data_IF_243765077012
#
_entry.id   IF_243765077012
#
_cell.length_a   1.000
_cell.length_b   1.000
_cell.length_c   1.000
_cell.angle_alpha   90.00
_cell.angle_beta   90.00
_cell.angle_gamma   90.00
#
_symmetry.space_group_name_H-M   'P 1'
#
loop_
_entity.id
_entity.type
_entity.pdbx_description
1 polymer ?
#
# COMPACT_ATOMS: atom_id res chain seq x y z
N UNK A 1 10.47 -23.94 18.49
CA UNK A 1 11.11 -23.80 17.23
C UNK A 1 9.66 -23.53 16.35
N UNK A 2 9.37 -22.65 15.38
CA UNK A 2 8.08 -22.78 14.55
C UNK A 2 8.72 -23.54 13.63
N UNK A 3 7.77 -24.97 13.33
CA UNK A 3 8.00 -26.04 12.19
C UNK A 3 6.47 -25.92 11.14
N UNK A 4 6.43 -25.32 10.62
CA UNK A 4 5.11 -24.91 9.81
C UNK A 4 5.08 -25.60 8.62
N UNK A 5 3.71 -26.10 8.42
CA UNK A 5 3.79 -27.33 7.26
C UNK A 5 3.12 -26.24 6.09
N UNK A 6 3.44 -24.73 6.06
CA UNK A 6 3.08 -23.98 4.72
C UNK A 6 2.98 -22.62 5.43
N UNK A 7 3.76 -21.66 4.34
CA UNK A 7 4.13 -20.22 4.40
C UNK A 7 3.31 -19.71 4.03
N UNK A 8 2.23 -19.04 4.18
CA UNK A 8 2.00 -17.85 3.64
C UNK A 8 2.16 -16.66 3.54
N UNK A 9 2.41 -15.98 2.42
CA UNK A 9 3.05 -15.03 2.03
C UNK A 9 1.85 -14.08 1.17
N UNK A 10 2.17 -12.53 1.27
CA UNK A 10 1.18 -11.57 0.75
C UNK A 10 2.01 -10.67 -0.27
N UNK A 11 1.94 -10.37 -1.60
CA UNK A 11 2.38 -9.27 -2.38
C UNK A 11 3.99 -9.72 -2.57
N UNK A 12 4.74 -8.57 -2.85
CA UNK A 12 5.98 -8.46 -3.57
C UNK A 12 6.89 -7.56 -2.90
N UNK A 13 6.93 -7.33 -1.96
CA UNK A 13 7.95 -6.63 -0.43
C UNK A 13 9.73 -7.52 -0.65
N UNK A 14 10.36 -6.52 -0.59
CA UNK A 14 11.75 -7.30 -0.26
C UNK A 14 11.88 -8.13 0.68
N UNK A 15 11.75 -7.66 1.83
CA UNK A 15 11.13 -8.81 3.46
C UNK A 15 10.70 -9.79 3.29
N UNK A 16 9.16 -9.69 2.56
CA UNK A 16 8.40 -11.49 1.69
C UNK A 16 9.14 -12.21 0.91
N UNK A 17 10.15 -11.68 0.36
CA UNK A 17 11.08 -12.38 -0.71
C UNK A 17 11.95 -13.16 0.06
N UNK A 18 13.26 -12.29 0.85
CA UNK A 18 13.52 -13.16 2.19
C UNK A 18 12.94 -14.43 2.46
N UNK A 19 11.85 -14.27 3.23
CA UNK A 19 10.54 -15.46 3.81
C UNK A 19 10.65 -16.37 2.66
N UNK A 20 10.27 -16.11 1.23
CA UNK A 20 10.14 -17.02 0.32
C UNK A 20 11.26 -17.63 0.09
N UNK A 21 12.51 -17.14 0.13
CA UNK A 21 13.80 -17.76 -0.50
C UNK A 21 14.29 -18.77 0.79
N UNK A 22 13.78 -18.09 1.96
CA UNK A 22 14.14 -19.27 3.19
C UNK A 22 13.00 -20.26 3.43
N UNK A 23 12.11 -20.34 3.02
CA UNK A 23 11.12 -21.57 3.05
C UNK A 23 11.03 -22.27 2.20
N UNK A 24 11.86 -21.37 0.86
CA UNK A 24 11.94 -22.66 -0.30
C UNK A 24 13.09 -23.71 -0.02
N UNK A 25 14.00 -23.13 0.47
CA UNK A 25 15.80 -23.59 0.84
C UNK A 25 15.14 -24.65 2.11
N UNK A 26 13.72 -24.48 3.11
CA UNK A 26 13.95 -25.43 4.12
C UNK A 26 12.99 -26.20 3.78
N UNK A 27 12.38 -26.45 2.83
CA UNK A 27 11.34 -27.30 1.59
C UNK A 27 10.38 -26.89 2.78
N UNK A 28 9.57 -26.14 2.85
CA UNK A 28 8.32 -25.29 3.53
C UNK A 28 7.41 -24.80 2.50
N UNK A 29 6.06 -26.10 2.08
CA UNK A 29 5.15 -25.16 0.55
C UNK A 29 4.86 -23.70 1.03
N UNK A 30 4.81 -22.92 -0.06
CA UNK A 30 4.40 -21.24 0.15
C UNK A 30 3.34 -21.10 -0.78
N UNK A 31 2.20 -20.62 -0.25
CA UNK A 31 1.10 -20.28 -0.71
C UNK A 31 1.36 -18.42 -0.86
N UNK A 32 1.17 -18.31 -2.12
CA UNK A 32 1.25 -16.71 -2.51
C UNK A 32 -0.03 -16.04 -2.69
N UNK A 33 -0.07 -15.11 -2.47
CA UNK A 33 -1.55 -13.87 -2.33
C UNK A 33 -0.86 -12.94 -3.11
N UNK A 34 -1.82 -12.20 -4.10
CA UNK A 34 -1.34 -11.17 -5.07
C UNK A 34 -0.04 -11.70 -6.28
N UNK A 35 -0.11 -12.49 -6.09
CA UNK A 35 0.93 -13.38 -7.45
C UNK A 35 0.43 -12.65 -9.08
N UNK A 36 1.10 -12.01 -10.00
CA UNK A 36 0.79 -11.92 -11.08
C UNK A 36 0.17 -10.55 -11.11
N UNK A 37 0.19 -9.88 -10.32
CA UNK A 37 -0.01 -8.00 -10.62
C UNK A 37 1.05 -7.78 -11.42
N UNK A 38 1.16 -6.17 -11.58
CA UNK A 38 2.09 -5.57 -12.32
C UNK A 38 2.20 -4.47 -11.67
N UNK A 39 3.36 -3.96 -11.28
CA UNK A 39 3.83 -2.72 -10.49
C UNK A 39 4.95 -1.97 -11.70
N UNK A 40 4.44 -1.36 -12.86
CA UNK A 40 5.30 -0.04 -13.61
C UNK A 40 5.83 0.77 -12.77
N UNK A 41 7.23 1.21 -13.40
CA UNK A 41 7.99 1.76 -12.57
C UNK A 41 9.01 1.22 -11.17
N UNK A 42 8.87 -0.21 -10.88
CA UNK A 42 9.08 -0.45 -9.37
C UNK A 42 9.57 -2.13 -9.69
N UNK A 43 10.95 -1.87 -8.94
CA UNK A 43 11.50 -3.55 -8.97
C UNK A 43 10.07 -4.62 -8.11
N UNK A 44 9.15 -4.04 -7.90
CA UNK A 44 8.39 -4.85 -6.91
C UNK A 44 7.87 -6.23 -8.12
N UNK A 45 7.93 -5.70 -9.26
CA UNK A 45 7.27 -6.86 -10.26
C UNK A 45 7.90 -8.09 -10.18
N UNK A 46 9.23 -8.10 -10.68
CA UNK A 46 11.09 -8.63 -10.24
C UNK A 46 11.04 -9.77 -9.15
N UNK A 47 10.13 -9.19 -8.17
CA UNK A 47 10.38 -10.05 -6.51
C UNK A 47 9.39 -10.38 -6.94
N UNK A 48 7.75 -9.80 -6.67
CA UNK A 48 7.00 -10.55 -6.97
C UNK A 48 6.86 -11.59 -8.10
N UNK A 49 7.13 -11.71 -9.55
CA UNK A 49 7.00 -12.79 -10.19
C UNK A 49 8.05 -14.05 -9.66
N UNK A 50 9.34 -13.66 -8.90
CA UNK A 50 10.42 -14.59 -8.50
C UNK A 50 9.60 -14.98 -6.98
N UNK A 51 8.61 -14.27 -6.46
CA UNK A 51 7.96 -15.45 -5.21
C UNK A 51 6.89 -16.69 -6.06
N UNK A 52 6.00 -15.53 -7.13
CA UNK A 52 5.35 -16.50 -7.86
C UNK A 52 6.34 -17.92 -8.14
N UNK A 53 7.24 -17.94 -8.63
CA UNK A 53 8.19 -18.97 -8.65
C UNK A 53 8.71 -19.96 -8.20
N UNK A 54 8.68 -19.61 -6.49
CA UNK A 54 8.71 -20.32 -5.64
C UNK A 54 7.63 -20.86 -4.91
N UNK A 55 6.72 -20.32 -5.32
CA UNK A 55 5.46 -20.69 -4.50
C UNK A 55 5.06 -21.92 -5.33
N UNK A 56 4.00 -22.82 -4.48
CA UNK A 56 3.25 -23.77 -4.35
C UNK A 56 1.83 -23.98 -4.81
N UNK A 57 1.23 -23.08 -4.41
CA UNK A 57 0.04 -22.61 -4.53
C UNK A 57 -0.51 -20.73 -4.78
N UNK A 58 -1.65 -20.59 -5.39
CA UNK A 58 -1.24 -19.40 -5.86
C UNK A 58 -2.85 -18.89 -6.05
N UNK A 59 -3.16 -17.38 -5.39
CA UNK A 59 -4.28 -16.52 -4.82
C UNK A 59 -3.99 -15.72 -5.45
N UNK A 60 -5.03 -15.34 -6.39
CA UNK A 60 -4.97 -13.97 -7.39
C UNK A 60 -6.09 -13.33 -7.25
N UNK A 61 -5.78 -11.99 -7.80
CA UNK A 61 -7.34 -10.94 -7.35
C UNK A 61 -8.08 -10.57 -8.45
N UNK A 62 -7.88 -11.30 -9.51
CA UNK A 62 -8.05 -11.17 -11.14
C UNK A 62 -7.96 -12.18 -12.22
N UNK A 63 -8.89 -12.35 -12.56
CA UNK A 63 -8.73 -13.45 -13.74
C UNK A 63 -7.79 -12.95 -14.56
N UNK A 64 -7.19 -12.01 -15.04
CA UNK A 64 -6.00 -11.20 -15.28
C UNK A 64 -4.65 -12.01 -14.97
N UNK A 65 -4.59 -11.66 -13.51
CA UNK A 65 -3.73 -12.07 -12.94
C UNK A 65 -3.39 -14.03 -12.37
N UNK A 66 -4.60 -14.33 -12.74
CA UNK A 66 -4.33 -15.52 -12.88
C UNK A 66 -4.10 -16.14 -13.88
N UNK A 67 -4.12 -15.76 -15.29
CA UNK A 67 -3.56 -15.84 -17.08
C UNK A 67 -2.42 -15.74 -16.55
N UNK A 68 -1.58 -14.57 -16.24
CA UNK A 68 -0.50 -14.23 -16.23
C UNK A 68 0.38 -15.18 -15.01
N UNK A 69 -0.14 -15.40 -14.28
CA UNK A 69 0.72 -16.69 -13.04
C UNK A 69 1.22 -17.71 -14.24
N UNK A 70 -0.25 -18.67 -14.60
CA UNK A 70 -0.22 -19.62 -15.52
C UNK A 70 1.20 -19.52 -16.65
N UNK A 71 1.21 -18.07 -17.61
CA UNK A 71 2.11 -17.63 -18.56
C UNK A 71 2.91 -17.97 -17.83
N UNK A 72 3.63 -17.86 -16.63
CA UNK A 72 5.00 -17.77 -16.09
C UNK A 72 5.33 -19.52 -15.88
N UNK A 73 4.33 -20.09 -15.98
CA UNK A 73 4.36 -21.75 -15.88
C UNK A 73 4.18 -22.25 -14.91
N UNK A 74 3.22 -21.95 -14.45
CA UNK A 74 2.33 -22.84 -12.69
C UNK A 74 1.51 -23.32 -13.39
N UNK A 75 0.98 -24.25 -12.98
CA UNK A 75 0.33 -25.37 -12.99
C UNK A 75 -1.18 -24.73 -12.75
N UNK A 76 -2.10 -24.55 -13.86
CA UNK A 76 -3.46 -23.89 -13.44
C UNK A 76 -4.35 -24.93 -12.59
N UNK A 77 -3.89 -25.76 -12.10
CA UNK A 77 -4.86 -26.28 -10.90
C UNK A 77 -4.31 -26.31 -9.79
N UNK A 78 -3.55 -25.10 -9.74
CA UNK A 78 -2.43 -24.40 -8.18
C UNK A 78 -3.23 -22.89 -8.65
N UNK A 79 -3.75 -22.39 -9.61
CA UNK A 79 -3.97 -21.22 -9.30
C UNK A 79 -5.18 -20.83 -9.29
N UNK A 80 -5.77 -19.98 -8.01
CA UNK A 80 -6.94 -19.46 -7.82
C UNK A 80 -7.53 -18.19 -7.95
N UNK A 81 -8.52 -17.82 -8.61
CA UNK A 81 -8.68 -16.31 -8.51
C UNK A 81 -9.47 -16.35 -7.68
N UNK A 82 -9.60 -15.88 -6.60
CA UNK A 82 -10.14 -15.53 -4.92
C UNK A 82 -10.57 -14.05 -4.55
N UNK A 83 -10.00 -12.82 -5.49
CA UNK A 83 -10.55 -11.38 -4.98
C UNK A 83 -9.25 -10.80 -4.11
N UNK A 84 -9.17 -9.60 -4.25
CA UNK A 84 -8.47 -8.81 -2.91
C UNK A 84 -8.86 -8.91 -2.04
N UNK A 85 -7.76 -9.55 -0.66
CA UNK A 85 -8.79 -9.92 0.53
C UNK A 85 -8.93 -8.12 1.44
N UNK A 86 -8.49 -7.26 0.95
CA UNK A 86 -8.54 -5.95 1.03
C UNK A 86 -10.25 -5.93 1.16
N UNK A 87 -11.14 -6.09 0.25
CA UNK A 87 -12.49 -5.49 -0.18
C UNK A 87 -12.92 -6.00 0.55
N UNK A 88 -12.82 -7.24 1.20
CA UNK A 88 -13.64 -7.71 2.32
C UNK A 88 -13.44 -7.62 3.54
N UNK A 89 -12.41 -6.47 3.93
CA UNK A 89 -12.49 -5.63 5.07
C UNK A 89 -13.63 -4.56 4.92
N UNK A 90 -13.90 -3.81 3.37
CA UNK A 90 -14.51 -2.82 3.52
C UNK A 90 -16.19 -3.50 4.34
N UNK A 91 -16.67 -4.50 3.43
CA UNK A 91 -17.44 -5.11 3.79
C UNK A 91 -17.84 -5.53 5.16
N UNK A 92 -16.73 -6.28 6.10
CA UNK A 92 -16.71 -6.84 7.31
C UNK A 92 -16.77 -5.72 8.58
N UNK A 93 -15.75 -4.48 7.86
CA UNK A 93 -15.42 -3.04 9.10
C UNK A 93 -16.89 -2.40 9.61
N UNK A 94 -17.39 -1.75 10.37
CA UNK A 94 -17.82 -0.69 10.66
C UNK A 94 -17.18 0.25 11.06
N UNK A 95 -17.61 0.81 9.92
CA UNK A 95 -16.39 2.06 9.32
C UNK A 95 -17.03 3.49 10.47
N UNK A 96 -16.15 4.31 11.16
CA UNK A 96 -16.14 5.24 11.84
C UNK A 96 -16.91 6.13 11.13
N UNK A 97 -17.84 7.09 11.80
CA UNK A 97 -18.25 8.62 11.67
C UNK A 97 -17.06 9.33 11.28
N UNK A 98 -17.66 10.71 10.92
CA UNK A 98 -16.80 11.78 10.18
C UNK A 98 -16.21 12.49 11.52
N UNK A 99 -17.97 12.63 12.49
CA UNK A 99 -17.19 13.52 13.79
C UNK A 99 -16.22 12.53 14.73
N UNK A 100 -16.08 10.76 14.23
CA UNK A 100 -15.34 10.21 15.31
C UNK A 100 -13.90 10.67 14.96
N UNK A 101 -13.58 10.48 13.81
CA UNK A 101 -12.34 10.61 12.50
C UNK A 101 -11.84 11.88 13.36
N UNK A 102 -12.89 13.18 13.23
CA UNK A 102 -12.40 14.57 13.36
C UNK A 102 -12.10 14.86 15.08
N UNK A 103 -12.44 13.83 15.89
CA UNK A 103 -12.64 14.41 17.08
C UNK A 103 -10.85 13.42 16.97
N UNK A 104 -10.95 12.21 17.28
CA UNK A 104 -9.46 11.27 17.38
C UNK A 104 -8.46 11.57 16.67
N UNK A 105 -8.56 12.87 15.22
CA UNK A 105 -7.16 13.35 14.68
C UNK A 105 -7.08 14.66 15.31
N UNK A 106 -7.35 15.56 15.92
CA UNK A 106 -8.01 16.68 16.54
C UNK A 106 -7.83 17.75 15.22
N UNK A 107 -8.78 17.37 14.42
CA UNK A 107 -8.38 18.12 12.45
C UNK A 107 -10.00 17.85 11.95
N UNK A 108 -10.53 18.92 12.11
CA UNK A 108 -11.95 19.34 11.04
C UNK A 108 -11.78 18.82 10.02
N UNK A 109 -12.64 17.94 8.98
CA UNK A 109 -12.56 17.95 7.80
C UNK A 109 -13.23 19.11 6.75
N UNK A 110 -12.78 20.26 6.59
CA UNK A 110 -13.44 20.98 5.84
C UNK A 110 -14.44 21.09 5.06
N UNK A 111 -15.13 21.88 4.09
CA UNK A 111 -15.45 21.70 3.02
C UNK A 111 -15.10 20.77 1.41
N UNK A 112 -13.95 20.66 1.74
CA UNK A 112 -13.05 20.18 1.23
C UNK A 112 -11.62 19.40 2.00
N UNK A 113 -11.68 17.75 2.07
CA UNK A 113 -10.51 17.33 2.56
C UNK A 113 -9.76 16.24 1.21
N UNK A 114 -8.52 16.03 1.80
CA UNK A 114 -7.93 14.84 0.91
C UNK A 114 -7.37 13.93 1.78
N UNK A 115 -6.93 12.76 1.40
CA UNK A 115 -6.32 11.56 1.47
C UNK A 115 -4.98 11.55 0.78
N UNK A 116 -4.16 12.11 1.01
CA UNK A 116 -2.93 12.15 0.22
C UNK A 116 -1.97 10.94 1.01
N UNK A 117 -1.54 10.04 -0.33
CA UNK A 117 -0.85 8.78 -0.25
C UNK A 117 0.71 9.08 -0.92
N UNK A 118 1.96 9.52 -0.54
CA UNK A 118 2.84 9.58 -1.82
C UNK A 118 3.73 8.48 -1.84
N UNK A 119 4.18 7.53 -2.68
CA UNK A 119 5.22 6.87 -2.88
C UNK A 119 5.45 7.22 -4.15
N UNK A 120 7.30 7.31 -3.84
CA UNK A 120 8.24 7.26 -4.67
C UNK A 120 8.18 6.72 -5.82
N UNK A 121 8.74 6.81 -7.09
CA UNK A 121 8.55 5.92 -8.18
C UNK A 121 9.92 5.16 -7.99
N UNK A 122 10.48 3.63 -7.88
CA UNK A 122 11.81 3.02 -6.96
C UNK A 122 12.57 2.99 -8.14
N UNK A 123 12.67 3.36 -9.51
CA UNK A 123 13.65 3.11 -10.78
C UNK A 123 13.57 4.00 -11.06
N UNK A 124 13.48 5.45 -10.44
CA UNK A 124 13.47 7.11 -10.86
C UNK A 124 14.74 7.77 -9.09
N UNK A 125 15.54 7.49 -9.81
CA UNK A 125 16.32 8.18 -8.38
C UNK A 125 16.64 9.40 -8.64
N UNK A 126 16.17 10.43 -7.25
CA UNK A 126 16.37 11.76 -7.07
C UNK A 126 15.10 12.25 -7.62
N UNK A 127 14.04 11.86 -8.32
CA UNK A 127 12.91 12.52 -8.60
C UNK A 127 12.03 12.59 -7.46
N UNK A 128 12.13 11.99 -7.01
CA UNK A 128 11.02 12.17 -5.39
C UNK A 128 10.84 13.03 -4.87
N UNK A 129 12.21 13.56 -4.73
CA UNK A 129 11.98 14.89 -3.66
C UNK A 129 11.02 16.07 -4.98
N UNK A 130 11.28 16.40 -5.95
CA UNK A 130 11.12 17.57 -6.98
C UNK A 130 9.33 17.11 -7.10
N UNK A 131 9.14 15.91 -6.92
CA UNK A 131 7.90 15.21 -7.61
C UNK A 131 6.78 15.42 -6.27
N UNK A 132 7.30 15.50 -5.51
CA UNK A 132 6.75 15.63 -4.19
C UNK A 132 6.67 17.02 -3.79
N UNK A 133 7.77 17.82 -4.12
CA UNK A 133 7.85 19.51 -3.67
C UNK A 133 6.43 20.20 -4.86
N UNK A 134 6.65 19.78 -6.03
CA UNK A 134 5.17 20.03 -7.26
C UNK A 134 4.10 19.83 -6.10
N UNK A 135 3.84 18.80 -5.75
CA UNK A 135 2.50 18.04 -4.74
C UNK A 135 1.87 19.01 -4.23
N UNK A 136 3.74 19.40 -3.36
CA UNK A 136 2.96 20.33 -2.05
C UNK A 136 2.63 22.01 -2.62
N UNK A 137 3.70 22.29 -3.62
CA UNK A 137 3.31 23.53 -4.37
C UNK A 137 1.63 23.32 -4.65
N UNK A 138 1.43 22.63 -5.25
CA UNK A 138 -0.59 22.58 -5.75
C UNK A 138 -1.58 22.32 -4.30
N UNK A 139 -1.12 21.52 -3.55
CA UNK A 139 -1.85 21.59 -2.31
C UNK A 139 -1.80 23.08 -1.46
N UNK A 140 -0.78 23.77 -1.71
CA UNK A 140 -0.89 25.16 -1.24
C UNK A 140 -1.98 25.91 -1.70
N UNK A 141 -2.07 25.66 -3.61
CA UNK A 141 -3.08 26.58 -3.61
C UNK A 141 -4.62 26.17 -3.48
N UNK A 142 -4.81 25.08 -2.76
CA UNK A 142 -6.16 24.88 -2.86
C UNK A 142 -6.60 25.62 -1.10
N UNK A 143 -7.98 26.10 -1.17
CA UNK A 143 -8.55 26.70 0.00
C UNK A 143 -9.65 26.12 0.54
N UNK A 144 -9.18 26.31 1.69
CA UNK A 144 -10.43 25.51 2.83
C UNK A 144 -10.41 24.09 2.99
N UNK A 145 -8.95 23.71 2.21
CA UNK A 145 -8.78 22.34 2.51
C UNK A 145 -7.97 21.42 3.68
N UNK A 146 -8.81 20.65 4.17
CA UNK A 146 -8.21 19.92 5.18
C UNK A 146 -7.17 18.47 4.27
N UNK A 147 -6.36 18.29 4.55
CA UNK A 147 -4.77 17.38 4.38
C UNK A 147 -4.62 16.26 5.08
N UNK A 148 -4.82 15.40 5.10
CA UNK A 148 -4.47 13.78 5.86
C UNK A 148 -3.47 13.19 5.01
N UNK A 149 -2.30 13.01 5.37
CA UNK A 149 -1.14 12.45 4.92
C UNK A 149 -0.89 10.85 5.82
N UNK A 150 -0.95 9.98 4.64
CA UNK A 150 -0.41 8.94 5.39
C UNK A 150 1.32 8.87 4.72
N UNK A 151 2.20 8.20 5.70
CA UNK A 151 4.01 8.57 5.37
C UNK A 151 3.97 7.56 4.17
N UNK A 152 5.16 7.72 3.77
CA UNK A 152 5.83 6.38 2.64
C UNK A 152 6.44 5.61 3.79
N UNK A 153 6.48 4.49 2.62
CA UNK A 153 6.65 3.33 3.51
C UNK A 153 8.88 3.51 3.90
N UNK A 154 9.28 2.35 3.81
CA UNK A 154 10.69 2.50 4.28
C UNK A 154 11.43 2.37 3.01
N UNK A 155 11.45 2.36 1.83
CA UNK A 155 11.67 2.58 0.49
C UNK A 155 12.59 3.11 -0.11
N UNK A 156 13.81 3.51 -0.75
CA UNK A 156 14.31 4.34 -1.08
C UNK A 156 13.84 5.64 -0.94
N UNK A 157 14.46 6.71 -0.17
CA UNK A 157 13.88 8.19 -0.42
C UNK A 157 12.35 8.44 -0.08
N UNK A 158 11.88 7.47 0.70
CA UNK A 158 10.63 7.31 1.76
C UNK A 158 10.96 8.16 3.14
N UNK A 159 11.89 8.31 3.37
CA UNK A 159 12.31 9.09 4.69
C UNK A 159 12.77 10.43 4.32
N UNK A 160 12.95 10.74 2.90
CA UNK A 160 12.77 12.33 2.43
C UNK A 160 11.95 12.83 2.61
N UNK A 161 10.60 11.92 1.98
CA UNK A 161 9.46 12.53 1.80
C UNK A 161 8.40 12.44 3.56
N UNK A 162 8.77 11.50 4.01
CA UNK A 162 8.32 11.56 5.39
C UNK A 162 8.71 12.90 6.42
N UNK A 163 10.27 12.88 6.21
CA UNK A 163 10.34 14.67 6.79
C UNK A 163 9.68 15.93 5.75
N UNK A 164 9.61 15.63 4.86
CA UNK A 164 8.83 16.81 3.87
C UNK A 164 7.46 17.05 4.59
N UNK A 165 6.51 15.69 4.92
CA UNK A 165 5.26 15.88 5.07
C UNK A 165 5.53 16.13 6.60
N UNK A 166 6.24 15.71 7.69
CA UNK A 166 6.51 16.48 9.01
C UNK A 166 6.41 18.32 8.94
N UNK A 167 7.46 18.61 8.11
CA UNK A 167 7.56 19.62 7.99
C UNK A 167 6.66 20.96 7.39
N UNK A 168 6.09 19.79 6.23
CA UNK A 168 4.33 20.78 6.04
C UNK A 168 3.00 20.72 6.90
N UNK A 169 3.26 19.77 7.79
CA UNK A 169 2.63 19.49 8.57
C UNK A 169 2.09 20.77 9.71
N UNK A 170 3.90 20.91 10.12
CA UNK A 170 4.43 21.50 11.15
C UNK A 170 3.95 23.51 10.87
N UNK A 171 3.79 23.58 9.30
CA UNK A 171 3.49 24.60 9.27
C UNK A 171 2.10 25.12 8.81
N UNK A 172 1.08 23.81 8.69
CA UNK A 172 0.40 23.99 8.42
C UNK A 172 -0.94 23.00 9.74
N UNK A 173 -0.51 23.45 11.10
CA UNK A 173 -1.68 22.61 11.93
C UNK A 173 -2.74 22.53 11.74
N UNK A 174 -3.01 23.97 11.59
CA UNK A 174 -5.07 24.06 11.03
C UNK A 174 -5.77 22.94 10.46
N UNK A 175 -4.57 23.07 9.52
CA UNK A 175 -5.28 22.17 8.27
C UNK A 175 -4.43 20.97 7.78
N UNK A 176 -3.57 20.36 8.54
CA UNK A 176 -2.93 19.19 7.43
C UNK A 176 -2.85 18.07 9.01
N UNK A 177 -2.64 17.08 8.82
CA UNK A 177 -2.19 15.67 9.86
C UNK A 177 -1.20 15.08 8.95
N UNK A 178 -0.14 14.07 9.80
CA UNK A 178 0.02 12.79 9.08
C UNK A 178 0.54 11.67 9.87
N UNK A 179 -0.07 10.81 9.31
CA UNK A 179 0.20 8.99 10.42
C UNK A 179 1.59 8.29 9.32
N UNK A 180 1.84 7.57 10.26
CA UNK A 180 2.60 6.59 9.60
C UNK A 180 2.06 5.61 9.45
N UNK A 181 1.02 5.35 9.72
CA UNK A 181 -0.45 4.19 9.37
C UNK A 181 -1.45 4.54 10.02
N UNK A 182 -2.25 4.64 9.38
CA UNK A 182 -4.06 4.63 10.09
C UNK A 182 -4.56 3.21 10.38
N UNK A 183 -4.13 2.34 10.37
CA UNK A 183 -4.65 0.68 10.23
C UNK A 183 -5.95 0.65 9.06
N UNK A 184 -6.38 -0.42 9.00
CA UNK A 184 -7.26 -0.64 8.11
C UNK A 184 -8.76 -0.10 8.52
N UNK A 185 -9.41 0.32 9.34
CA UNK A 185 -10.36 0.63 9.87
C UNK A 185 -10.19 2.15 9.65
N UNK A 186 -9.14 2.89 10.27
CA UNK A 186 -9.36 4.10 10.12
C UNK A 186 -9.24 4.85 8.69
N UNK A 187 -8.15 4.41 7.90
CA UNK A 187 -7.85 4.08 6.44
C UNK A 187 -9.05 4.00 5.87
N UNK A 188 -9.50 3.52 5.89
CA UNK A 188 -11.01 2.70 5.19
C UNK A 188 -12.30 3.84 5.52
N UNK A 189 -12.76 4.26 7.00
CA UNK A 189 -13.18 5.26 7.48
C UNK A 189 -12.70 6.62 6.81
N UNK A 190 -11.85 7.10 6.22
CA UNK A 190 -11.27 8.17 6.07
C UNK A 190 -11.61 8.69 4.77
N UNK A 191 -11.35 7.26 3.83
CA UNK A 191 -11.76 7.25 2.27
C UNK A 191 -13.74 7.34 2.26
N UNK A 192 -14.51 6.97 3.10
CA UNK A 192 -15.77 7.63 3.11
C UNK A 192 -15.73 8.87 3.42
N UNK A 193 -15.24 9.79 3.74
CA UNK A 193 -15.69 10.83 4.30
C UNK A 193 -14.61 11.98 3.69
N UNK A 194 -13.75 11.41 2.96
CA UNK A 194 -12.51 12.59 2.22
C UNK A 194 -13.30 13.10 0.51
N UNK A 195 -12.99 14.44 0.08
CA UNK A 195 -13.54 14.76 -1.11
C UNK A 195 -12.69 14.19 -2.02
N UNK A 196 -11.50 13.51 -2.16
CA UNK A 196 -10.94 13.01 -3.30
C UNK A 196 -9.36 12.43 -2.25
N UNK A 197 -9.12 11.54 -3.01
CA UNK A 197 -7.73 10.67 -2.78
C UNK A 197 -6.40 11.31 -4.00
N UNK A 198 -5.17 11.72 -3.24
CA UNK A 198 -3.86 11.64 -4.32
C UNK A 198 -3.23 10.70 -3.97
N UNK A 199 -2.52 9.76 -4.65
CA UNK A 199 -1.82 9.18 -4.67
C UNK A 199 -0.55 8.91 -5.88
#
# INVERSE_FOLDING_TARGET
ELAPDLVVILGDRFEIFAVAASALMSIIPIAHIHGGEVTEGAFDDAIRHSITKMAHLHFTSTEVYRNRVIQLGEDPGKVFNVGAPGIDSIYRLNLLEKSALEKEFGLEFGPQSLLVTFHPVTLEPGGARKDFEALLKALDQLEETSLIFTKANADPEGRLINRMIDDYVLLHPDSSIAFSSLGSLRYLSVLKHVSGIIG
#
